data_IF_962239738308
#
_entry.id   IF_962239738308
#
_cell.length_a   1.000
_cell.length_b   1.000
_cell.length_c   1.000
_cell.angle_alpha   90.00
_cell.angle_beta   90.00
_cell.angle_gamma   90.00
#
_symmetry.space_group_name_H-M   'P 1'
#
loop_
_entity.id
_entity.type
_entity.pdbx_description
1 polymer ?
#
# COMPACT_ATOMS: atom_id res chain seq x y z
N UNK A 1 -21.90 -20.31 42.05
CA UNK A 1 -21.90 -20.70 40.62
C UNK A 1 -21.45 -19.32 39.93
N UNK A 2 -20.03 -19.34 39.74
CA UNK A 2 -19.08 -18.51 39.24
C UNK A 2 -19.33 -18.73 37.41
N UNK A 3 -19.54 -17.09 36.41
CA UNK A 3 -20.40 -17.38 35.51
C UNK A 3 -19.20 -17.39 34.36
N UNK A 4 -18.78 -18.50 33.72
CA UNK A 4 -17.91 -18.49 32.83
C UNK A 4 -18.42 -17.85 31.55
N UNK A 5 -17.63 -16.70 31.87
CA UNK A 5 -17.99 -16.11 30.10
C UNK A 5 -16.98 -16.69 29.45
N UNK A 6 -17.94 -17.00 27.91
CA UNK A 6 -16.80 -17.53 26.74
C UNK A 6 -15.70 -16.24 26.42
N UNK A 7 -14.95 -16.66 26.59
CA UNK A 7 -13.46 -15.38 25.95
C UNK A 7 -13.31 -15.96 24.33
N UNK A 8 -13.58 -14.36 23.97
CA UNK A 8 -13.76 -14.32 22.90
C UNK A 8 -11.83 -13.92 22.44
N UNK A 9 -11.14 -15.03 21.33
CA UNK A 9 -9.97 -13.92 21.03
C UNK A 9 -10.44 -12.81 20.20
N UNK A 10 -10.59 -11.47 20.76
CA UNK A 10 -10.60 -10.30 20.12
C UNK A 10 -9.06 -10.16 19.55
N UNK A 11 -8.77 -10.52 18.02
CA UNK A 11 -7.68 -10.03 17.28
C UNK A 11 -8.04 -8.44 17.62
N UNK A 12 -6.98 -8.28 18.55
CA UNK A 12 -6.39 -7.00 18.33
C UNK A 12 -6.12 -5.92 17.26
N UNK A 13 -6.85 -5.18 17.20
CA UNK A 13 -6.97 -4.32 15.69
C UNK A 13 -6.02 -3.89 14.76
N UNK A 14 -6.17 -4.12 13.99
CA UNK A 14 -5.07 -4.00 12.72
C UNK A 14 -3.81 -3.33 13.26
N UNK A 15 -2.62 -3.87 13.22
CA UNK A 15 -1.93 -3.02 13.60
C UNK A 15 -1.70 -2.21 12.36
N UNK A 16 -1.86 -1.09 12.91
CA UNK A 16 -1.59 0.58 11.90
C UNK A 16 -0.26 0.59 11.14
N UNK A 17 -0.37 0.75 9.89
CA UNK A 17 0.69 0.19 9.13
C UNK A 17 1.64 1.46 9.16
N UNK A 18 2.82 1.37 8.90
CA UNK A 18 3.77 2.32 8.88
C UNK A 18 3.42 3.43 7.74
N UNK A 19 3.92 4.79 8.33
CA UNK A 19 3.36 5.54 7.78
C UNK A 19 4.48 6.70 7.68
N UNK A 20 5.12 7.27 6.61
CA UNK A 20 6.12 8.03 5.90
C UNK A 20 6.03 9.07 5.26
N UNK A 21 6.17 10.38 5.91
CA UNK A 21 5.52 11.58 4.86
C UNK A 21 4.25 11.05 3.95
N UNK A 22 3.42 11.09 4.10
CA UNK A 22 1.97 10.46 3.70
C UNK A 22 2.08 9.34 2.85
N UNK A 23 3.32 8.25 2.86
CA UNK A 23 3.18 7.42 2.45
C UNK A 23 2.92 5.79 2.84
N UNK A 24 2.56 5.08 2.71
CA UNK A 24 2.02 3.72 3.69
C UNK A 24 2.35 2.79 3.10
N UNK A 25 3.40 1.93 4.27
CA UNK A 25 3.39 0.61 3.55
C UNK A 25 4.45 0.28 2.79
N UNK A 26 3.97 -0.39 1.59
CA UNK A 26 4.65 -1.11 0.44
C UNK A 26 5.11 0.19 -0.42
N UNK A 27 4.35 1.50 -0.40
CA UNK A 27 4.65 2.48 -1.09
C UNK A 27 5.99 3.43 -0.70
N UNK A 28 5.94 2.94 0.32
CA UNK A 28 6.98 4.19 0.77
C UNK A 28 8.41 3.37 0.32
N UNK A 29 8.54 1.97 0.17
CA UNK A 29 9.50 1.05 -0.79
C UNK A 29 9.78 1.43 -2.22
N UNK A 30 8.31 1.37 -2.91
CA UNK A 30 8.28 2.02 -4.21
C UNK A 30 8.30 3.42 -4.09
N UNK A 31 8.54 4.28 -3.17
CA UNK A 31 9.07 5.61 -3.67
C UNK A 31 9.83 6.04 -3.27
N UNK A 32 11.01 4.81 -2.26
CA UNK A 32 12.17 5.07 -2.18
C UNK A 32 12.74 4.48 -3.77
N UNK A 33 12.95 3.58 -3.64
CA UNK A 33 13.39 3.03 -5.18
C UNK A 33 12.89 3.79 -6.37
N UNK A 34 12.14 4.49 -6.22
CA UNK A 34 11.80 5.58 -7.65
C UNK A 34 13.06 6.69 -7.22
N UNK A 35 13.38 7.28 -6.28
CA UNK A 35 14.67 8.06 -5.80
C UNK A 35 15.85 7.19 -6.50
N UNK A 36 16.39 6.25 -5.88
CA UNK A 36 17.51 5.33 -6.20
C UNK A 36 17.57 5.44 -7.50
N UNK A 37 16.65 4.82 -8.41
CA UNK A 37 16.61 4.32 -9.53
C UNK A 37 17.13 6.03 -10.31
N UNK A 38 16.07 6.70 -10.15
CA UNK A 38 16.12 8.44 -10.60
C UNK A 38 17.76 8.74 -10.86
N UNK A 39 18.35 8.45 -9.47
CA UNK A 39 19.72 9.39 -9.54
C UNK A 39 20.83 8.70 -9.93
N UNK A 40 20.65 6.71 -10.25
CA UNK A 40 21.18 6.26 -11.77
C UNK A 40 20.55 6.65 -12.95
N UNK A 41 19.84 6.49 -12.94
CA UNK A 41 19.57 6.79 -14.53
C UNK A 41 20.22 8.28 -14.52
N UNK A 42 20.23 9.29 -14.35
CA UNK A 42 20.77 10.39 -14.16
C UNK A 42 22.15 10.70 -14.29
N UNK A 43 22.82 9.79 -13.92
CA UNK A 43 24.35 9.02 -13.60
C UNK A 43 24.62 8.74 -15.18
N UNK A 44 23.41 7.48 -15.17
CA UNK A 44 23.82 7.05 -16.64
C UNK A 44 23.62 7.73 -18.46
N UNK A 45 22.62 8.51 -17.98
CA UNK A 45 22.26 9.23 -18.90
C UNK A 45 22.91 10.57 -19.01
N UNK A 46 23.58 11.07 -17.86
CA UNK A 46 24.44 12.22 -17.91
C UNK A 46 25.63 12.03 -18.59
N UNK A 47 26.29 10.72 -18.82
CA UNK A 47 27.05 10.41 -18.90
C UNK A 47 27.75 9.86 -20.36
N UNK A 48 26.45 9.36 -21.10
CA UNK A 48 26.38 8.87 -22.30
C UNK A 48 25.80 9.92 -23.26
N UNK A 49 25.06 10.95 -22.70
CA UNK A 49 24.44 12.36 -23.35
C UNK A 49 25.52 13.47 -23.53
N UNK A 50 24.53 13.76 -22.36
CA UNK A 50 24.91 15.60 -21.40
C UNK A 50 24.49 15.54 -20.00
N UNK A 51 25.35 16.97 -19.48
CA UNK A 51 24.75 16.77 -18.15
C UNK A 51 23.51 17.07 -18.32
N UNK A 52 22.89 18.14 -19.52
CA UNK A 52 21.12 18.55 -19.77
C UNK A 52 20.27 17.92 -19.65
N UNK A 53 20.36 16.27 -20.39
CA UNK A 53 20.04 15.41 -20.55
C UNK A 53 19.83 14.43 -19.38
N UNK A 54 20.75 14.54 -18.57
CA UNK A 54 20.89 13.65 -17.23
C UNK A 54 19.77 14.91 -16.04
N UNK A 55 19.79 15.78 -16.15
CA UNK A 55 18.72 16.53 -15.67
C UNK A 55 17.53 17.07 -15.62
N UNK A 56 17.10 17.03 -16.83
CA UNK A 56 15.91 16.30 -17.55
C UNK A 56 15.41 15.11 -17.33
N UNK A 57 15.93 14.00 -17.36
CA UNK A 57 15.77 12.68 -17.02
C UNK A 57 15.50 12.75 -15.61
N UNK A 58 16.23 12.59 -14.88
CA UNK A 58 15.98 13.10 -13.29
C UNK A 58 14.79 13.89 -13.23
N UNK A 59 14.21 14.78 -13.52
CA UNK A 59 13.21 15.91 -13.46
C UNK A 59 11.90 14.88 -13.48
N UNK A 60 12.13 13.98 -15.30
CA UNK A 60 10.87 13.38 -15.53
C UNK A 60 10.96 11.77 -14.71
N UNK A 61 11.45 11.12 -14.35
CA UNK A 61 11.92 9.71 -13.56
C UNK A 61 11.06 10.21 -12.44
N UNK A 62 11.71 11.18 -11.21
CA UNK A 62 11.43 11.65 -9.92
C UNK A 62 9.99 12.38 -9.83
N UNK A 63 9.38 12.91 -10.81
CA UNK A 63 7.94 13.32 -10.35
C UNK A 63 7.05 12.60 -11.21
N UNK A 64 7.61 11.90 -12.31
CA UNK A 64 6.75 10.75 -12.80
C UNK A 64 6.20 9.62 -11.51
N UNK A 65 8.03 9.50 -11.83
CA UNK A 65 7.88 8.13 -10.87
C UNK A 65 6.95 8.26 -8.81
N UNK A 66 7.15 9.17 -8.63
CA UNK A 66 6.21 9.64 -6.99
C UNK A 66 4.79 10.13 -7.82
N UNK A 67 4.32 10.84 -8.82
CA UNK A 67 3.22 10.87 -9.11
C UNK A 67 2.89 9.64 -9.39
N UNK A 68 3.31 8.73 -10.16
CA UNK A 68 2.41 7.42 -10.20
C UNK A 68 2.28 6.38 -9.16
N UNK A 69 3.39 6.69 -7.92
CA UNK A 69 3.20 6.15 -6.84
C UNK A 69 1.97 6.75 -5.81
N UNK A 70 1.79 8.15 -5.92
CA UNK A 70 1.02 8.90 -5.03
C UNK A 70 -0.13 8.18 -5.79
N UNK A 71 -0.75 8.57 -6.93
CA UNK A 71 -2.18 7.81 -7.68
C UNK A 71 -2.27 6.45 -7.17
N UNK A 72 -1.06 5.64 -7.28
CA UNK A 72 -1.12 3.99 -6.89
C UNK A 72 -1.52 3.70 -5.52
N UNK A 73 -1.13 4.51 -4.55
CA UNK A 73 -1.76 4.80 -3.09
C UNK A 73 -3.11 4.79 -2.80
N UNK A 74 -3.42 5.66 -3.78
CA UNK A 74 -5.05 6.17 -3.55
C UNK A 74 -5.73 5.19 -4.35
N UNK A 75 -5.30 3.84 -4.59
CA UNK A 75 -6.41 2.89 -4.84
C UNK A 75 -5.78 1.87 -3.97
N UNK A 76 -5.66 2.17 -2.85
CA UNK A 76 -5.57 1.07 -1.84
C UNK A 76 -4.21 0.33 -1.38
N UNK A 77 -4.07 0.32 -0.36
CA UNK A 77 -2.83 -1.17 0.48
C UNK A 77 -2.65 -1.94 -0.03
N UNK A 78 -3.78 -2.95 -0.29
CA UNK A 78 -4.09 -4.35 -0.40
C UNK A 78 -4.72 -4.60 -1.90
N UNK A 79 -4.26 -5.30 -2.51
CA UNK A 79 -4.96 -5.87 -3.58
C UNK A 79 -6.30 -6.71 -3.53
N UNK A 80 -7.43 -5.95 -3.68
CA UNK A 80 -8.60 -6.34 -2.91
C UNK A 80 -8.99 -7.06 -4.55
N UNK A 81 -9.62 -8.35 -4.79
CA UNK A 81 -9.78 -8.87 -5.64
C UNK A 81 -11.11 -8.58 -5.68
N UNK A 82 -11.28 -8.26 -7.16
CA UNK A 82 -13.13 -7.55 -7.39
C UNK A 82 -13.74 -8.80 -8.21
N UNK A 83 -13.98 -10.21 -8.10
CA UNK A 83 -14.84 -10.87 -8.61
C UNK A 83 -16.07 -10.37 -8.92
N UNK A 84 -16.53 -10.38 -9.51
CA UNK A 84 -18.46 -10.54 -9.77
C UNK A 84 -19.12 -11.12 -9.61
N UNK A 85 -19.92 -11.59 -8.46
CA UNK A 85 -20.81 -12.44 -8.69
C UNK A 85 -21.71 -12.40 -7.15
N UNK A 86 -22.33 -13.38 -7.23
CA UNK A 86 -23.24 -13.14 -6.41
C UNK A 86 -22.99 -14.27 -4.95
N UNK A 87 -23.08 -13.17 -3.77
CA UNK A 87 -22.77 -13.59 -2.77
C UNK A 87 -23.70 -13.84 -2.02
N UNK A 88 -24.08 -14.89 -1.78
CA UNK A 88 -24.98 -15.43 -0.35
C UNK A 88 -24.69 -15.87 0.65
N UNK A 89 -24.70 -14.70 1.85
CA UNK A 89 -24.15 -14.88 2.84
C UNK A 89 -25.56 -15.13 3.97
N UNK A 90 -24.73 -16.71 3.93
CA UNK A 90 -25.93 -17.35 5.11
C UNK A 90 -26.34 -17.01 6.35
N UNK A 91 -27.23 -16.88 7.25
CA UNK A 91 -27.16 -16.17 8.41
C UNK A 91 -26.42 -17.36 9.51
N UNK A 92 -25.28 -17.31 9.76
CA UNK A 92 -25.01 -18.19 10.17
C UNK A 92 -24.68 -18.09 11.62
N UNK A 93 -25.38 -16.83 12.47
CA UNK A 93 -25.64 -16.46 13.61
C UNK A 93 -26.72 -17.18 14.24
N UNK A 94 -26.60 -18.42 14.34
CA UNK A 94 -27.66 -18.95 15.47
C UNK A 94 -27.59 -18.06 16.94
N UNK A 95 -28.37 -17.53 17.04
CA UNK A 95 -28.89 -16.87 18.86
C UNK A 95 -29.25 -17.43 19.58
N UNK A 96 -28.16 -18.40 20.54
CA UNK A 96 -28.97 -18.78 21.39
C UNK A 96 -29.74 -18.38 22.30
N UNK A 97 -30.93 -19.03 22.13
CA UNK A 97 -32.05 -17.95 22.59
C UNK A 97 -32.04 -19.21 24.03
N UNK A 98 -31.49 -19.32 25.25
CA UNK A 98 -31.70 -20.08 26.46
C UNK A 98 -32.90 -19.32 26.87
N UNK A 99 -34.54 -20.29 26.99
CA UNK A 99 -35.28 -20.27 27.51
C UNK A 99 -35.02 -20.77 29.24
#
# INVERSE_FOLDING_TARGET
MSKEYPSYNVYKGLQKPLIFKGFKGKFIYIGGACIISALLLCAIVSTLASFMWGGITLVIVMFGGLGITSQLQRKGLHRKDKRKGIYIVSRTFIRDRKK
#
